data_IF_080003599382
#
_entry.id   IF_080003599382
#
_cell.length_a   1.000
_cell.length_b   1.000
_cell.length_c   1.000
_cell.angle_alpha   90.00
_cell.angle_beta   90.00
_cell.angle_gamma   90.00
#
_symmetry.space_group_name_H-M   'P 1'
#
loop_
_entity.id
_entity.type
_entity.pdbx_description
1 polymer ?
#
# COMPACT_ATOMS: atom_id res chain seq x y z
N UNK A 1 -17.39 -0.06 -12.05
CA UNK A 1 -16.97 1.61 -11.99
C UNK A 1 -16.43 1.71 -13.11
N UNK A 2 -15.97 2.91 -13.38
CA UNK A 2 -14.81 3.90 -14.99
C UNK A 2 -13.97 4.04 -14.04
N UNK A 3 -12.65 3.41 -13.97
CA UNK A 3 -11.42 3.98 -13.54
C UNK A 3 -9.82 4.00 -14.27
N UNK A 4 -9.50 5.01 -14.49
CA UNK A 4 -8.41 5.55 -14.88
C UNK A 4 -7.26 4.78 -13.91
N UNK A 5 -6.29 3.95 -14.89
CA UNK A 5 -5.22 3.47 -14.43
C UNK A 5 -4.07 3.81 -14.61
N UNK A 6 -3.25 4.72 -13.97
CA UNK A 6 -1.76 4.95 -14.26
C UNK A 6 -0.63 4.10 -13.77
N UNK A 7 0.20 3.82 -14.68
CA UNK A 7 0.87 2.75 -14.73
C UNK A 7 0.49 1.17 -14.56
N UNK A 8 -0.51 1.08 -15.78
CA UNK A 8 -1.34 -0.49 -15.93
C UNK A 8 -0.57 -1.27 -16.55
N UNK A 9 0.68 -0.70 -17.25
CA UNK A 9 1.54 -1.80 -17.90
C UNK A 9 2.75 -2.49 -17.44
N UNK A 10 2.65 -1.63 -15.57
CA UNK A 10 3.84 -1.65 -14.62
C UNK A 10 3.32 -3.13 -14.20
N UNK A 11 4.66 -3.65 -13.34
CA UNK A 11 5.00 -5.07 -12.78
C UNK A 11 3.50 -5.09 -11.69
N UNK A 12 2.82 -4.21 -10.98
CA UNK A 12 2.05 -4.42 -9.68
C UNK A 12 0.50 -4.38 -10.89
N UNK A 13 0.79 -2.73 -11.63
CA UNK A 13 -0.37 -2.68 -12.46
C UNK A 13 -1.15 -3.56 -13.39
N UNK A 14 -0.30 -4.13 -14.11
CA UNK A 14 -0.61 -4.98 -14.85
C UNK A 14 -1.47 -6.20 -14.31
N UNK A 15 -1.51 -6.70 -12.97
CA UNK A 15 -2.00 -7.90 -12.30
C UNK A 15 -3.03 -6.85 -11.80
N UNK A 16 -3.32 -6.12 -11.34
CA UNK A 16 -4.23 -4.98 -10.62
C UNK A 16 -5.47 -5.11 -11.88
N UNK A 17 -4.77 -4.54 -12.43
CA UNK A 17 -5.86 -4.34 -14.20
C UNK A 17 -6.63 -5.40 -14.74
N UNK A 18 -6.50 -6.73 -14.70
CA UNK A 18 -6.38 -7.88 -14.84
C UNK A 18 -7.55 -8.23 -14.22
N UNK A 19 -7.73 -7.93 -12.57
CA UNK A 19 -8.26 -8.44 -11.70
C UNK A 19 -9.42 -7.55 -11.59
N UNK A 20 -9.29 -6.11 -11.61
CA UNK A 20 -10.34 -5.29 -12.04
C UNK A 20 -11.47 -5.22 -13.14
N UNK A 21 -10.73 -5.78 -14.43
CA UNK A 21 -11.74 -6.52 -15.28
C UNK A 21 -12.77 -7.37 -15.04
N UNK A 22 -12.37 -8.48 -15.08
CA UNK A 22 -12.34 -9.77 -14.28
C UNK A 22 -13.61 -9.59 -13.12
N UNK A 23 -13.12 -8.28 -12.33
CA UNK A 23 -14.39 -7.84 -11.30
C UNK A 23 -15.50 -7.13 -11.78
N UNK A 24 -15.73 -7.19 -13.22
CA UNK A 24 -16.78 -5.91 -14.03
C UNK A 24 -16.33 -4.63 -13.86
N UNK A 25 -15.01 -4.39 -13.69
CA UNK A 25 -14.90 -3.17 -14.05
C UNK A 25 -13.98 -2.58 -15.15
N UNK A 26 -14.69 -0.88 -15.66
CA UNK A 26 -14.21 -0.75 -17.19
C UNK A 26 -12.82 0.11 -17.02
N UNK A 27 -11.62 -0.48 -17.10
CA UNK A 27 -10.34 -0.10 -16.83
C UNK A 27 -9.73 0.56 -17.41
N UNK A 28 -9.52 1.86 -17.92
CA UNK A 28 -8.70 2.91 -18.72
C UNK A 28 -7.68 2.81 -18.15
N UNK A 29 -6.27 2.12 -18.66
CA UNK A 29 -4.82 2.46 -18.68
C UNK A 29 -4.29 3.75 -19.15
N UNK A 30 -3.21 4.05 -18.58
CA UNK A 30 -2.44 5.37 -18.43
C UNK A 30 -1.28 5.32 -18.68
N UNK A 31 -0.29 5.14 -19.34
CA UNK A 31 1.32 5.26 -19.35
C UNK A 31 1.66 6.58 -19.43
N UNK A 32 3.16 6.46 -19.42
CA UNK A 32 3.97 8.41 -19.41
C UNK A 32 3.81 8.45 -21.01
N UNK A 33 3.38 9.38 -21.22
CA UNK A 33 3.64 9.82 -22.14
C UNK A 33 1.79 10.05 -22.74
N UNK A 34 0.89 9.49 -21.95
CA UNK A 34 -0.52 9.65 -22.29
C UNK A 34 -1.00 10.90 -22.02
N UNK A 35 -2.45 10.88 -22.65
CA UNK A 35 -3.22 12.17 -21.98
C UNK A 35 -3.33 11.42 -20.98
N UNK A 36 -3.40 12.51 -19.29
CA UNK A 36 -3.85 12.58 -18.38
C UNK A 36 -5.34 12.22 -17.94
N UNK A 37 -6.64 12.29 -19.56
CA UNK A 37 -7.38 12.77 -19.32
C UNK A 37 -8.26 11.69 -18.51
N UNK A 38 -9.13 12.07 -17.45
CA UNK A 38 -9.71 10.97 -16.18
C UNK A 38 -11.19 11.72 -15.97
N UNK A 39 -11.56 12.52 -16.75
CA UNK A 39 -12.50 13.24 -16.23
C UNK A 39 -13.69 12.04 -16.90
N UNK A 40 -14.75 11.69 -15.96
CA UNK A 40 -16.13 11.12 -16.13
C UNK A 40 -15.63 9.58 -15.54
N UNK A 41 -14.60 9.26 -15.04
CA UNK A 41 -14.86 8.13 -14.47
C UNK A 41 -14.47 8.32 -13.07
N UNK A 42 -15.04 7.23 -12.34
CA UNK A 42 -15.91 7.07 -10.89
C UNK A 42 -14.72 7.23 -9.74
N UNK A 43 -13.42 6.49 -10.27
CA UNK A 43 -12.16 6.80 -9.44
C UNK A 43 -10.86 6.80 -10.44
N UNK A 44 -9.74 6.74 -10.04
CA UNK A 44 -8.35 6.70 -10.34
C UNK A 44 -7.44 6.32 -9.43
N UNK A 45 -6.70 5.00 -10.22
CA UNK A 45 -5.54 4.31 -9.15
C UNK A 45 -4.65 4.96 -9.72
N UNK A 46 -3.43 5.33 -9.16
CA UNK A 46 -1.79 5.25 -9.26
C UNK A 46 -0.76 4.12 -9.02
N UNK A 47 -0.08 3.25 -9.69
CA UNK A 47 1.03 2.58 -9.28
C UNK A 47 2.30 3.03 -10.10
N UNK A 48 2.06 4.26 -10.01
CA UNK A 48 3.70 4.77 -11.03
C UNK A 48 4.78 4.77 -10.39
N UNK A 49 6.07 5.49 -10.24
CA UNK A 49 6.63 6.20 -9.70
C UNK A 49 6.66 6.99 -8.72
N UNK A 50 7.61 7.50 -7.41
CA UNK A 50 7.84 8.53 -7.00
C UNK A 50 7.85 10.05 -8.07
N UNK A 51 8.32 10.36 -8.97
CA UNK A 51 8.44 11.39 -9.59
C UNK A 51 7.43 11.60 -10.24
N UNK A 52 6.48 11.04 -10.83
CA UNK A 52 5.51 10.90 -11.77
C UNK A 52 3.82 10.91 -10.76
N UNK A 53 3.85 10.28 -9.86
CA UNK A 53 2.93 10.24 -8.77
C UNK A 53 2.06 11.42 -8.58
N UNK A 54 2.74 12.64 -8.00
CA UNK A 54 2.19 14.15 -8.02
C UNK A 54 1.66 14.92 -8.68
N UNK A 55 1.84 14.78 -10.13
CA UNK A 55 1.55 15.21 -11.36
C UNK A 55 0.31 14.55 -11.91
N UNK A 56 0.18 13.43 -11.53
CA UNK A 56 -0.58 12.60 -11.99
C UNK A 56 -1.89 12.77 -10.66
N UNK A 57 -2.04 12.48 -9.65
CA UNK A 57 -3.01 12.86 -8.66
C UNK A 57 -2.91 14.12 -8.79
N UNK A 58 -2.59 15.47 -8.73
CA UNK A 58 -3.10 16.58 -9.16
C UNK A 58 -3.60 17.07 -10.42
N UNK A 59 -3.40 15.81 -11.23
CA UNK A 59 -4.32 16.15 -12.91
C UNK A 59 -5.63 15.34 -12.49
N UNK A 60 -5.30 14.41 -11.23
CA UNK A 60 -6.53 13.97 -11.20
C UNK A 60 -7.40 14.24 -10.52
N UNK A 61 -7.16 15.44 -9.05
CA UNK A 61 -8.27 15.84 -8.53
C UNK A 61 -8.35 16.84 -9.39
N UNK A 62 -7.98 17.65 -10.33
CA UNK A 62 -8.00 18.76 -10.70
C UNK A 62 -9.21 18.35 -12.06
N UNK A 63 -9.52 17.26 -12.25
CA UNK A 63 -10.59 17.00 -12.91
C UNK A 63 -12.07 16.29 -12.26
N UNK A 64 -11.88 16.48 -10.93
CA UNK A 64 -12.63 16.00 -10.11
C UNK A 64 -13.36 14.78 -9.90
N UNK A 65 -11.62 13.69 -9.67
CA UNK A 65 -12.02 12.80 -9.55
C UNK A 65 -11.11 12.22 -8.47
N UNK A 66 -11.80 10.97 -7.15
CA UNK A 66 -10.55 10.52 -6.31
C UNK A 66 -9.65 9.80 -6.83
N UNK A 67 -8.80 9.43 -5.94
CA UNK A 67 -7.86 8.79 -6.15
C UNK A 67 -7.36 7.79 -5.21
N UNK A 68 -6.86 6.53 -5.75
CA UNK A 68 -6.15 5.89 -4.73
C UNK A 68 -5.10 5.20 -5.39
N UNK A 69 -3.87 5.56 -4.52
CA UNK A 69 -2.29 5.55 -4.68
C UNK A 69 -1.55 4.47 -4.04
N UNK A 70 -0.75 3.92 -4.89
CA UNK A 70 -0.06 2.66 -4.15
C UNK A 70 1.54 3.17 -4.49
N UNK A 71 1.48 4.33 -5.03
CA UNK A 71 3.03 4.80 -5.28
C UNK A 71 3.34 5.45 -3.90
N UNK A 72 4.58 5.12 -3.32
CA UNK A 72 5.31 5.64 -2.39
C UNK A 72 6.94 6.55 -2.70
N UNK A 73 7.01 7.29 -1.87
CA UNK A 73 8.39 7.89 -1.48
C UNK A 73 8.21 9.61 -2.20
N UNK A 74 7.07 9.93 -2.00
CA UNK A 74 6.74 11.31 -2.60
C UNK A 74 5.57 12.03 -1.26
N UNK A 75 5.69 12.94 -0.91
CA UNK A 75 4.68 13.90 0.15
C UNK A 75 3.40 13.97 -0.39
N UNK A 76 2.18 13.59 0.17
CA UNK A 76 0.83 13.65 -0.36
C UNK A 76 0.03 15.08 0.61
N UNK A 77 0.75 15.86 0.71
CA UNK A 77 0.13 16.44 2.40
C UNK A 77 -0.72 17.91 1.12
N UNK A 78 0.34 18.26 0.21
CA UNK A 78 -0.37 19.32 -0.24
C UNK A 78 -1.56 19.11 -1.28
N UNK A 79 -1.76 17.61 -1.96
CA UNK A 79 -2.73 17.02 -2.43
C UNK A 79 -3.42 16.54 -1.75
N UNK A 80 -3.44 16.28 -0.25
CA UNK A 80 -4.54 16.22 0.07
C UNK A 80 -5.23 17.32 0.96
N UNK A 81 -4.64 18.75 0.85
CA UNK A 81 -5.24 19.78 1.30
C UNK A 81 -6.25 19.78 0.08
N UNK A 82 -5.47 19.52 -1.52
CA UNK A 82 -6.53 20.24 -2.20
C UNK A 82 -7.56 18.99 -2.23
N UNK A 83 -7.30 18.23 -2.46
CA UNK A 83 -8.46 16.70 -2.37
C UNK A 83 -9.87 17.13 -1.25
N UNK A 84 -9.24 17.95 -0.36
CA UNK A 84 -10.41 18.18 0.60
C UNK A 84 -11.21 19.56 0.25
N UNK A 85 -10.18 20.35 -0.40
CA UNK A 85 -10.64 22.07 -1.10
C UNK A 85 -11.96 21.55 -2.06
N UNK A 86 -11.71 20.28 -3.11
CA UNK A 86 -12.84 19.75 -3.63
C UNK A 86 -13.86 18.76 -3.50
N UNK A 87 -13.88 18.56 -2.09
CA UNK A 87 -14.81 17.65 -1.67
C UNK A 87 -14.36 16.29 -2.33
N UNK A 88 -13.09 15.78 -2.76
CA UNK A 88 -12.70 14.62 -3.07
C UNK A 88 -11.88 14.03 -1.97
N UNK A 89 -11.99 12.67 -2.38
CA UNK A 89 -10.91 12.06 -1.68
C UNK A 89 -9.78 11.14 -2.08
N UNK A 90 -8.08 11.30 -1.37
CA UNK A 90 -6.99 11.34 -1.76
C UNK A 90 -6.37 10.25 -0.40
N UNK A 91 -6.91 8.55 -1.30
CA UNK A 91 -6.02 7.25 -0.40
C UNK A 91 -4.97 7.03 -1.08
N UNK A 92 -4.09 7.35 0.08
CA UNK A 92 -2.62 7.04 0.01
C UNK A 92 -2.27 5.55 0.67
N UNK A 93 -1.23 4.53 0.30
CA UNK A 93 -1.43 3.28 0.95
C UNK A 93 0.10 2.59 0.43
N UNK A 94 1.33 2.94 1.34
CA UNK A 94 2.61 2.38 0.92
C UNK A 94 2.37 0.78 0.95
N UNK A 95 1.08 -0.21 1.84
CA UNK A 95 0.96 -1.41 1.34
C UNK A 95 -0.38 -1.68 1.40
N UNK A 96 -0.68 -2.65 0.43
CA UNK A 96 -2.08 -2.69 0.20
C UNK A 96 -2.54 -4.49 0.55
N UNK A 97 -1.38 -4.85 1.14
CA UNK A 97 -1.62 -6.45 1.56
C UNK A 97 -2.26 -6.69 3.26
N UNK A 98 -3.44 -6.85 2.82
CA UNK A 98 -4.13 -7.05 4.07
C UNK A 98 -4.05 -7.56 5.10
N UNK A 99 -2.58 -8.94 4.90
CA UNK A 99 -2.46 -9.78 5.92
C UNK A 99 -0.92 -8.97 6.50
N UNK A 100 -0.03 -8.32 5.52
CA UNK A 100 1.02 -7.64 5.94
C UNK A 100 0.24 -6.53 6.93
N UNK A 101 -0.90 -5.47 7.30
CA UNK A 101 -1.32 -4.48 7.99
C UNK A 101 -1.94 -5.13 9.10
N UNK A 102 -2.55 -6.55 8.74
CA UNK A 102 -2.89 -7.47 9.80
C UNK A 102 -2.08 -7.73 11.10
N UNK A 103 -0.99 -8.07 10.18
CA UNK A 103 0.31 -8.52 10.91
C UNK A 103 1.40 -7.71 12.05
N UNK A 104 1.24 -6.37 11.36
CA UNK A 104 1.63 -5.03 11.69
C UNK A 104 1.27 -4.94 12.84
N UNK A 105 -0.65 -4.64 12.76
CA UNK A 105 -1.46 -4.18 13.44
C UNK A 105 -1.38 -5.29 15.03
N UNK A 106 -1.39 -6.28 14.74
CA UNK A 106 -1.67 -7.00 15.95
C UNK A 106 -0.29 -7.21 16.80
N UNK A 107 0.88 -7.30 16.04
CA UNK A 107 2.35 -6.99 16.83
C UNK A 107 2.35 -5.25 17.17
N UNK A 108 2.03 -4.50 16.75
CA UNK A 108 1.58 -3.42 17.81
C UNK A 108 0.43 -3.65 19.10
N UNK A 109 -0.07 -4.17 19.21
CA UNK A 109 -1.27 -4.84 20.08
C UNK A 109 -0.25 -5.77 21.01
N UNK A 110 0.37 -6.66 20.47
CA UNK A 110 0.90 -7.48 21.37
C UNK A 110 2.75 -7.34 21.94
N UNK A 111 2.87 -5.70 21.46
CA UNK A 111 4.21 -5.32 21.91
C UNK A 111 3.70 -5.00 23.46
N UNK A 112 3.07 -4.33 23.68
CA UNK A 112 2.67 -4.17 25.08
C UNK A 112 2.83 -4.96 26.11
N UNK A 113 2.33 -6.34 25.76
CA UNK A 113 2.35 -7.59 26.80
C UNK A 113 3.94 -8.49 26.53
N UNK A 114 4.90 -8.19 25.85
CA UNK A 114 5.86 -8.54 25.17
C UNK A 114 7.32 -7.59 26.52
N UNK A 115 8.62 -8.03 26.71
CA UNK A 115 9.45 -7.05 27.04
C UNK A 115 10.28 -7.26 25.99
N UNK A 116 10.51 -7.86 24.57
CA UNK A 116 11.54 -7.93 23.60
C UNK A 116 10.66 -8.20 22.44
N UNK A 117 11.33 -8.14 21.58
CA UNK A 117 10.26 -8.46 20.12
C UNK A 117 11.85 -8.38 18.99
N UNK A 118 11.89 -9.10 18.16
CA UNK A 118 12.70 -9.92 16.85
C UNK A 118 11.85 -9.27 15.89
N UNK A 119 12.33 -8.58 14.35
CA UNK A 119 12.14 -8.84 13.35
C UNK A 119 12.82 -9.80 12.17
N UNK A 120 12.39 -11.06 11.53
CA UNK A 120 13.00 -11.47 10.67
C UNK A 120 11.97 -10.94 9.19
N UNK A 121 13.00 -10.50 8.14
CA UNK A 121 12.16 -9.62 6.69
C UNK A 121 12.75 -10.40 5.89
N UNK A 122 11.84 -11.38 4.52
CA UNK A 122 12.75 -11.67 4.08
C UNK A 122 12.28 -11.72 2.41
N UNK A 123 13.49 -11.49 1.45
CA UNK A 123 12.69 -11.05 0.17
C UNK A 123 13.49 -10.96 -0.65
N UNK A 124 13.33 -11.14 -2.14
CA UNK A 124 13.78 -11.80 -3.46
C UNK A 124 15.50 -10.97 -3.43
N UNK A 125 16.31 -11.74 -4.00
CA UNK A 125 17.42 -11.11 -3.70
C UNK A 125 18.02 -9.73 -4.43
N UNK A 126 17.23 -9.61 -5.29
CA UNK A 126 17.03 -8.58 -6.17
C UNK A 126 16.34 -7.07 -5.51
N UNK A 127 15.87 -7.17 -4.62
CA UNK A 127 15.53 -6.05 -3.35
C UNK A 127 16.79 -5.46 -3.01
N UNK A 128 17.33 -3.93 -3.22
CA UNK A 128 18.19 -3.75 -3.04
C UNK A 128 18.61 -2.57 -1.37
N UNK A 129 17.46 -2.42 -0.91
CA UNK A 129 17.04 -1.97 0.74
C UNK A 129 17.27 -3.13 1.63
N UNK A 130 17.56 -2.80 2.31
CA UNK A 130 17.59 -4.12 3.85
C UNK A 130 18.12 -3.00 5.43
N UNK A 131 17.20 -2.82 6.02
CA UNK A 131 15.80 -3.55 5.97
C UNK A 131 14.77 -2.79 5.44
N UNK A 132 13.64 -4.06 4.59
CA UNK A 132 12.55 -3.74 4.27
C UNK A 132 11.92 -2.15 5.14
N UNK A 133 10.80 -1.54 3.93
CA UNK A 133 9.76 -0.28 4.85
C UNK A 133 9.22 -1.03 5.52
N UNK A 134 8.39 -1.99 5.32
CA UNK A 134 7.64 -2.74 6.05
C UNK A 134 8.03 -3.18 7.49
N UNK A 135 9.12 -3.68 7.45
CA UNK A 135 9.75 -4.26 8.71
C UNK A 135 10.37 -2.99 9.58
N UNK A 136 10.72 -1.72 8.98
CA UNK A 136 10.93 -0.23 9.41
C UNK A 136 10.06 -0.13 10.49
N UNK A 137 8.49 -0.19 9.33
CA UNK A 137 7.36 0.28 9.89
C UNK A 137 6.81 -0.43 11.16
N UNK A 138 7.08 -1.58 11.05
CA UNK A 138 6.50 -2.69 11.79
C UNK A 138 7.53 -2.11 13.38
N UNK A 139 8.90 -1.99 12.94
CA UNK A 139 9.73 -2.14 14.31
C UNK A 139 9.52 -0.77 14.89
N UNK A 140 8.87 0.71 14.08
CA UNK A 140 8.58 1.60 15.05
C UNK A 140 7.14 1.68 15.80
N UNK A 141 6.75 0.90 15.21
CA UNK A 141 4.84 0.46 15.75
C UNK A 141 5.12 -0.35 17.34
N UNK A 142 6.05 -1.38 17.26
CA UNK A 142 6.24 -1.74 18.48
C UNK A 142 7.54 -1.28 19.64
N UNK A 143 8.08 -0.02 18.86
CA UNK A 143 8.63 0.35 19.90
C UNK A 143 10.01 0.96 19.89
N UNK A 144 10.32 0.90 18.19
CA UNK A 144 11.51 1.06 17.75
C UNK A 144 12.96 0.60 18.05
N UNK A 145 12.80 -0.54 18.83
CA UNK A 145 14.10 -1.11 19.25
C UNK A 145 14.24 -2.27 19.31
N UNK A 146 13.48 -2.83 18.69
CA UNK A 146 13.62 -4.40 17.49
C UNK A 146 14.22 -4.51 16.50
N UNK A 147 15.44 -5.70 17.09
CA UNK A 147 16.22 -5.69 16.23
C UNK A 147 16.04 -5.92 14.92
N UNK A 148 16.60 -5.84 13.24
CA UNK A 148 15.70 -6.39 12.66
C UNK A 148 16.79 -7.53 11.83
N UNK A 149 16.14 -8.47 11.38
CA UNK A 149 16.87 -9.26 10.27
C UNK A 149 17.16 -9.54 8.84
N UNK A 150 17.45 -9.02 8.29
CA UNK A 150 17.12 -9.09 6.70
C UNK A 150 17.38 -10.65 5.65
N UNK A 151 16.76 -11.34 5.45
CA UNK A 151 17.39 -12.39 4.69
C UNK A 151 16.89 -12.11 2.86
N UNK A 152 18.00 -12.28 2.22
CA UNK A 152 17.74 -12.29 0.63
C UNK A 152 18.33 -13.44 0.07
N UNK A 153 17.29 -14.19 -0.41
CA UNK A 153 17.58 -15.59 -1.38
C UNK A 153 16.64 -15.72 -2.78
N UNK A 154 16.91 -16.19 -3.54
CA UNK A 154 16.35 -16.47 -4.73
C UNK A 154 14.90 -17.09 -4.11
N UNK A 155 13.62 -16.92 -5.09
CA UNK A 155 12.66 -17.35 -4.83
C UNK A 155 11.60 -17.17 -3.71
N UNK A 156 12.40 -16.08 -2.94
CA UNK A 156 11.39 -15.28 -2.27
C UNK A 156 10.57 -13.95 -2.68
N UNK A 157 9.56 -13.94 -2.00
CA UNK A 157 8.90 -12.70 -2.74
C UNK A 157 8.43 -11.37 -1.35
N UNK A 158 8.32 -11.63 -0.75
CA UNK A 158 8.25 -10.73 0.67
C UNK A 158 7.35 -11.17 1.99
N UNK A 159 7.89 -11.57 2.71
CA UNK A 159 7.86 -12.27 4.25
C UNK A 159 8.15 -11.69 5.34
N UNK A 160 7.46 -11.99 6.28
CA UNK A 160 8.27 -11.11 7.67
C UNK A 160 7.49 -11.82 8.85
N UNK A 161 8.20 -11.84 9.94
CA UNK A 161 7.67 -12.36 11.23
C UNK A 161 8.16 -11.36 12.40
N UNK A 162 7.32 -11.38 13.22
CA UNK A 162 7.59 -10.58 14.34
C UNK A 162 7.91 -11.57 15.58
N UNK A 163 8.58 -11.65 16.67
CA UNK A 163 8.99 -12.85 17.33
C UNK A 163 9.21 -12.02 18.56
N UNK A 164 8.04 -12.22 19.78
CA UNK A 164 8.10 -12.09 20.88
C UNK A 164 8.72 -12.94 21.80
N UNK A 165 9.74 -12.01 22.70
CA UNK A 165 9.73 -13.52 24.07
C UNK A 165 9.20 -13.10 25.41
N UNK A 166 8.67 -13.49 26.04
CA UNK A 166 8.44 -13.71 27.59
C UNK A 166 8.87 -14.88 28.65
N UNK A 167 8.92 -14.88 29.75
CA UNK A 167 9.20 -16.09 30.24
C UNK A 167 8.39 -17.18 29.91
N UNK A 168 9.01 -18.35 29.69
CA UNK A 168 8.88 -19.50 29.22
C UNK A 168 7.48 -19.62 28.25
N UNK A 169 7.51 -18.58 27.17
CA UNK A 169 6.80 -18.58 26.05
C UNK A 169 7.47 -17.83 24.85
N UNK A 170 7.08 -17.98 23.73
CA UNK A 170 7.29 -17.02 22.40
C UNK A 170 6.18 -17.23 21.93
N UNK A 171 5.88 -15.78 21.20
CA UNK A 171 4.57 -15.11 20.40
C UNK A 171 5.46 -15.17 18.73
N UNK A 172 4.75 -15.65 18.18
CA UNK A 172 5.28 -15.53 16.37
C UNK A 172 4.02 -14.68 15.65
N UNK A 173 4.01 -13.69 14.74
CA UNK A 173 3.27 -13.55 14.31
C UNK A 173 4.05 -13.22 12.52
N UNK A 174 3.25 -13.77 11.80
CA UNK A 174 3.81 -13.88 10.28
C UNK A 174 3.23 -13.66 9.38
N UNK A 175 3.35 -13.31 8.56
CA UNK A 175 2.92 -12.58 7.13
C UNK A 175 3.88 -13.56 5.71
N UNK A 176 3.33 -14.09 4.58
CA UNK A 176 4.28 -14.25 4.04
C UNK A 176 3.29 -13.99 2.54
N UNK A 177 3.96 -13.42 1.40
CA UNK A 177 3.22 -12.90 0.53
C UNK A 177 4.32 -13.81 -0.92
N UNK A 178 3.36 -14.80 -1.76
CA UNK A 178 4.08 -15.67 -2.29
C UNK A 178 3.77 -14.73 -3.82
N UNK A 179 2.97 -14.15 -4.57
CA UNK A 179 2.63 -13.31 -5.15
C UNK A 179 2.49 -11.68 -5.58
N UNK A 180 2.73 -11.19 -6.51
CA UNK A 180 1.79 -10.00 -5.97
C UNK A 180 0.39 -9.24 -6.57
N UNK A 181 -0.62 -10.83 -6.55
CA UNK A 181 -2.22 -10.76 -6.37
C UNK A 181 -2.47 -10.57 -4.95
N UNK A 182 -1.72 -10.59 -3.58
CA UNK A 182 -1.51 -10.41 -2.62
C UNK A 182 -2.31 -8.77 -2.11
N UNK A 183 -2.12 -8.06 -3.15
CA UNK A 183 -2.04 -6.55 -2.89
C UNK A 183 -3.56 -6.33 -3.95
N UNK A 184 -4.17 -7.14 -4.91
CA UNK A 184 -5.03 -6.88 -5.09
C UNK A 184 -6.58 -6.79 -4.24
N UNK A 185 -6.51 -7.67 -3.25
CA UNK A 185 -7.85 -6.85 -2.22
C UNK A 185 -7.27 -5.80 -1.12
N UNK A 186 -6.41 -5.56 -0.99
CA UNK A 186 -6.64 -4.22 -0.85
C UNK A 186 -6.95 -2.91 -1.29
N UNK A 187 -6.40 -3.24 -3.35
CA UNK A 187 -6.32 -2.09 -3.66
C UNK A 187 -8.46 -2.37 -3.78
N UNK A 188 -8.95 -3.81 -3.97
CA UNK A 188 -10.47 -3.56 -4.52
C UNK A 188 -11.07 -2.84 -2.72
N UNK A 189 -10.58 -3.13 -2.03
CA UNK A 189 -10.86 -2.75 -0.71
C UNK A 189 -11.24 -1.01 -0.50
N UNK A 190 -9.94 -0.20 -1.15
CA UNK A 190 -10.03 0.95 -0.95
C UNK A 190 -10.73 1.61 -1.95
N UNK A 191 -11.06 0.58 -3.28
CA UNK A 191 -11.97 1.74 -4.16
C UNK A 191 -12.70 1.43 -3.87
N UNK A 192 -13.54 0.58 -3.31
CA UNK A 192 -15.33 0.05 -2.73
C UNK A 192 -15.19 0.91 -1.53
N UNK A 193 -14.37 1.58 -0.71
CA UNK A 193 -14.57 2.68 0.70
C UNK A 193 -14.40 3.77 0.31
N UNK A 194 -13.47 3.98 -1.03
CA UNK A 194 -12.79 5.26 -1.06
C UNK A 194 -14.22 6.47 -1.03
N UNK A 195 -15.55 6.04 -1.47
CA UNK A 195 -16.63 7.42 -1.39
C UNK A 195 -17.21 7.98 -0.35
N UNK A 196 -17.02 6.36 1.06
CA UNK A 196 -17.41 6.41 2.12
C UNK A 196 -16.18 7.40 2.98
N UNK A 197 -15.02 7.64 2.02
CA UNK A 197 -14.31 8.54 3.01
C UNK A 197 -14.38 9.94 3.82
N UNK A 198 -14.04 10.73 4.53
CA UNK A 198 -14.13 11.92 4.07
C UNK A 198 -13.10 12.79 3.51
N UNK A 199 -13.59 13.80 2.86
CA UNK A 199 -12.90 14.87 1.52
C UNK A 199 -11.20 14.68 2.21
N UNK A 200 -10.25 15.14 1.53
CA UNK A 200 -8.77 14.99 2.10
C UNK A 200 -8.36 13.81 1.84
N UNK A 201 -7.15 13.71 2.47
CA UNK A 201 -6.19 12.74 2.54
C UNK A 201 -6.19 11.42 3.78
N UNK A 202 -6.70 10.41 3.12
CA UNK A 202 -6.40 9.26 4.00
C UNK A 202 -5.29 8.59 4.02
N UNK A 203 -4.26 7.76 5.10
CA UNK A 203 -2.99 7.29 4.67
C UNK A 203 -3.56 5.83 5.39
N UNK A 204 -2.78 5.00 4.97
CA UNK A 204 -2.54 3.40 5.20
C UNK A 204 -4.00 2.77 5.30
N UNK A 205 -3.94 1.29 4.87
CA UNK A 205 -4.81 0.37 4.59
C UNK A 205 -5.27 0.22 5.89
N UNK A 206 -4.55 -0.13 6.95
CA UNK A 206 -5.06 0.03 8.57
C UNK A 206 -6.62 1.22 8.90
N UNK A 207 -6.58 2.16 7.87
CA UNK A 207 -7.45 3.27 8.04
C UNK A 207 -9.23 2.82 7.58
N UNK A 208 -8.92 1.28 6.78
CA UNK A 208 -10.02 1.13 5.98
C UNK A 208 -10.84 -0.38 6.88
N UNK A 209 -9.54 -1.03 7.44
CA UNK A 209 -9.77 -2.10 8.57
C UNK A 209 -10.41 -2.20 9.22
#
# INVERSE_FOLDING_TARGET
>A
MRIAFFGAEGKAGSAIVARLEAAGHDVRGIELGDDPHVAGCDAAVDFTTPDAAPANVRATLEQGVSCVVGTTGWDPAELGALAAEKDLRLFVAPNFSIGAVLMMRFAGEAAAHFPRAEIVELHNEAKKDAPSGTAKATANLIGGDAAIHSVRLPGLVAHQEVIFGGEGQLLTIRHDTFAREAFIPGVLLALDKLPTLRPGLTIGLDALL
#
